data_IF_380045717174
#
_entry.id   IF_380045717174
#
_cell.length_a   1.000
_cell.length_b   1.000
_cell.length_c   1.000
_cell.angle_alpha   90.00
_cell.angle_beta   90.00
_cell.angle_gamma   90.00
#
_symmetry.space_group_name_H-M   'P 1'
#
loop_
_entity.id
_entity.type
_entity.pdbx_description
1 polymer ?
#
# COMPACT_ATOMS: atom_id res chain seq x y z
N UNK A 1 -37.70 17.51 -6.77
CA UNK A 1 -36.40 16.52 -6.60
C UNK A 1 -35.15 17.09 -7.17
N UNK A 2 -33.98 16.92 -6.11
CA UNK A 2 -32.97 17.54 -7.04
C UNK A 2 -32.23 16.39 -7.96
N UNK A 3 -31.40 16.41 -8.99
CA UNK A 3 -30.92 15.10 -9.72
C UNK A 3 -29.93 14.50 -8.76
N UNK A 4 -29.90 13.87 -8.79
CA UNK A 4 -28.61 12.72 -8.39
C UNK A 4 -27.46 13.14 -9.13
N UNK A 5 -26.36 13.45 -7.87
CA UNK A 5 -24.77 14.24 -8.45
C UNK A 5 -24.10 13.24 -9.46
N UNK A 6 -23.85 13.66 -10.70
CA UNK A 6 -23.27 13.30 -11.68
C UNK A 6 -21.57 12.62 -11.00
N UNK A 7 -20.60 12.09 -11.61
CA UNK A 7 -19.34 11.67 -11.26
C UNK A 7 -18.48 12.83 -11.57
N UNK A 8 -18.54 13.50 -12.53
CA UNK A 8 -17.72 15.18 -12.11
C UNK A 8 -18.09 15.68 -11.33
N UNK A 9 -19.25 15.85 -10.61
CA UNK A 9 -19.66 16.54 -9.81
C UNK A 9 -19.11 16.18 -8.28
N UNK A 10 -19.36 14.75 -8.23
CA UNK A 10 -19.02 14.12 -7.26
C UNK A 10 -17.39 14.26 -7.23
N UNK A 11 -16.61 14.17 -7.91
CA UNK A 11 -15.02 14.25 -7.99
C UNK A 11 -14.79 15.26 -7.53
N UNK A 12 -14.97 17.16 -7.88
CA UNK A 12 -15.09 18.02 -7.24
C UNK A 12 -15.54 18.16 -6.20
N UNK A 13 -16.62 17.31 -5.77
CA UNK A 13 -17.15 17.70 -4.31
C UNK A 13 -15.57 16.78 -3.26
N UNK A 14 -15.37 15.58 -3.69
CA UNK A 14 -14.15 15.01 -2.92
C UNK A 14 -12.74 15.69 -3.22
N UNK A 15 -12.44 16.40 -4.24
CA UNK A 15 -11.45 17.29 -4.10
C UNK A 15 -11.18 18.25 -3.06
N UNK A 16 -12.61 18.61 -3.21
CA UNK A 16 -12.60 20.19 -2.15
C UNK A 16 -12.26 20.09 -1.09
N UNK A 17 -13.85 18.51 -0.52
CA UNK A 17 -13.39 18.42 0.53
C UNK A 17 -12.40 18.30 1.78
N UNK A 18 -11.16 17.66 0.79
CA UNK A 18 -10.00 17.35 1.51
C UNK A 18 -9.68 18.75 2.54
N UNK A 19 -9.80 19.73 1.83
CA UNK A 19 -9.09 21.13 2.30
C UNK A 19 -10.69 22.08 3.08
N UNK A 20 -11.56 21.45 3.20
CA UNK A 20 -12.72 21.64 3.27
C UNK A 20 -13.56 21.02 4.72
N UNK A 21 -13.66 21.48 5.80
CA UNK A 21 -14.20 20.78 6.97
C UNK A 21 -16.03 20.74 6.77
N UNK A 22 -16.29 21.93 6.06
CA UNK A 22 -17.89 21.63 5.74
C UNK A 22 -18.72 21.01 4.68
N UNK A 23 -17.64 20.77 3.63
CA UNK A 23 -17.65 19.83 2.85
C UNK A 23 -17.13 18.50 2.75
N UNK A 24 -16.78 17.92 3.47
CA UNK A 24 -16.15 17.18 4.66
C UNK A 24 -17.37 15.88 5.26
N UNK A 25 -17.92 17.25 5.97
CA UNK A 25 -19.18 16.44 7.09
C UNK A 25 -20.27 16.55 6.22
N UNK A 26 -20.44 17.26 4.90
CA UNK A 26 -21.37 16.85 3.77
C UNK A 26 -21.82 15.93 2.83
N UNK A 27 -20.19 15.36 3.00
CA UNK A 27 -19.73 14.60 1.95
C UNK A 27 -20.95 12.76 2.24
N UNK A 28 -20.88 12.59 2.81
CA UNK A 28 -22.06 11.34 3.15
C UNK A 28 -23.25 11.14 2.86
N UNK A 29 -24.23 12.73 2.63
CA UNK A 29 -24.94 13.07 1.81
C UNK A 29 -24.76 13.05 0.36
N UNK A 30 -23.62 13.52 0.00
CA UNK A 30 -23.45 13.41 -1.53
C UNK A 30 -22.98 12.32 -1.46
N UNK A 31 -22.52 11.19 -1.73
CA UNK A 31 -22.07 9.91 -1.93
C UNK A 31 -23.68 9.01 -1.53
N UNK A 32 -24.29 9.07 -0.34
CA UNK A 32 -25.57 8.05 -0.66
C UNK A 32 -26.24 8.77 -1.26
N UNK A 33 -26.50 10.01 -1.99
CA UNK A 33 -27.36 9.74 -3.01
C UNK A 33 -27.01 9.58 -4.68
N UNK A 34 -25.78 8.75 -4.53
CA UNK A 34 -25.08 8.99 -5.81
C UNK A 34 -25.21 6.97 -6.35
N UNK A 35 -25.49 7.27 -7.28
CA UNK A 35 -25.66 5.92 -7.79
C UNK A 35 -24.28 5.51 -8.25
N UNK A 36 -24.02 3.87 -8.07
CA UNK A 36 -23.15 2.86 -7.66
C UNK A 36 -22.10 3.01 -9.33
N UNK A 37 -22.86 3.45 -10.40
CA UNK A 37 -21.86 3.96 -11.80
C UNK A 37 -21.07 5.16 -11.76
N UNK A 38 -22.16 6.09 -11.03
CA UNK A 38 -21.68 7.61 -10.95
C UNK A 38 -20.39 7.64 -9.83
N UNK A 39 -20.80 6.72 -8.72
CA UNK A 39 -19.23 6.32 -7.76
C UNK A 39 -18.33 5.95 -8.53
N UNK A 40 -18.23 4.41 -9.18
CA UNK A 40 -17.39 3.98 -10.17
C UNK A 40 -16.31 4.99 -10.67
N UNK A 41 -17.07 5.35 -11.87
CA UNK A 41 -16.36 6.66 -12.85
C UNK A 41 -16.26 7.72 -11.83
N UNK A 42 -16.73 8.36 -10.48
CA UNK A 42 -15.89 9.23 -9.86
C UNK A 42 -14.48 8.84 -9.66
N UNK A 43 -14.49 7.46 -8.92
CA UNK A 43 -13.14 6.74 -8.47
C UNK A 43 -12.24 7.35 -9.85
N UNK A 44 -12.57 6.46 -10.73
CA UNK A 44 -11.70 6.11 -11.87
C UNK A 44 -11.12 7.74 -12.31
N UNK A 45 -12.15 8.75 -12.46
CA UNK A 45 -11.74 10.11 -12.37
C UNK A 45 -10.86 10.69 -11.27
N UNK A 46 -10.51 10.41 -10.22
CA UNK A 46 -9.92 10.85 -9.38
C UNK A 46 -8.72 10.10 -9.05
N UNK A 47 -8.54 8.68 -9.25
CA UNK A 47 -7.31 7.79 -9.34
C UNK A 47 -6.65 8.56 -10.28
N UNK A 48 -7.19 8.38 -11.63
CA UNK A 48 -6.54 9.16 -13.27
C UNK A 48 -6.34 10.61 -13.16
N UNK A 49 -6.39 10.96 -11.68
CA UNK A 49 -6.17 12.67 -11.43
C UNK A 49 -4.64 12.74 -11.00
N UNK A 50 -3.32 13.08 -11.68
CA UNK A 50 -2.49 13.06 -10.44
C UNK A 50 -2.53 14.10 -9.31
N UNK A 51 -2.59 15.63 -9.74
CA UNK A 51 -3.04 16.50 -8.50
C UNK A 51 -3.60 15.80 -7.58
N UNK A 52 -4.92 15.40 -7.92
CA UNK A 52 -5.81 14.72 -6.67
C UNK A 52 -4.71 13.87 -6.13
N UNK A 53 -4.15 12.86 -6.54
CA UNK A 53 -3.26 11.92 -5.39
C UNK A 53 -1.92 13.09 -4.71
N UNK A 54 -1.84 13.92 -5.52
CA UNK A 54 -0.48 14.69 -4.67
C UNK A 54 -1.30 15.19 -3.68
N UNK A 55 -2.27 15.77 -3.81
CA UNK A 55 -2.98 16.97 -3.11
C UNK A 55 -3.53 16.16 -1.73
N UNK A 56 -4.20 14.76 -2.32
CA UNK A 56 -4.47 13.38 -0.92
C UNK A 56 -3.26 12.91 -0.24
N UNK A 57 -2.06 13.26 -0.59
CA UNK A 57 -1.39 13.16 0.40
C UNK A 57 -0.57 14.15 1.00
N UNK A 58 -0.33 15.46 0.43
CA UNK A 58 0.18 16.66 1.06
C UNK A 58 -1.01 17.06 1.91
N UNK A 59 -2.20 16.69 2.28
CA UNK A 59 -3.50 17.05 3.05
C UNK A 59 -3.39 16.27 4.48
N UNK A 60 -2.78 15.28 3.82
CA UNK A 60 -2.46 13.71 4.95
C UNK A 60 -1.67 14.41 5.60
N UNK A 61 -0.04 14.46 5.44
CA UNK A 61 1.05 15.24 5.81
C UNK A 61 0.92 15.98 6.62
N UNK A 62 0.27 17.32 6.46
CA UNK A 62 -0.37 18.68 6.89
C UNK A 62 -0.86 18.32 8.08
N UNK A 63 -0.40 19.25 8.94
CA UNK A 63 -0.72 19.36 10.60
C UNK A 63 -2.36 19.77 10.34
N UNK A 64 -2.29 20.69 9.68
CA UNK A 64 -4.12 21.40 9.60
C UNK A 64 -4.81 21.28 9.25
N UNK A 65 -4.35 20.06 7.94
CA UNK A 65 -5.48 19.38 6.78
C UNK A 65 -5.70 18.03 6.63
N UNK A 66 -4.76 17.69 7.60
CA UNK A 66 -5.01 16.35 8.42
C UNK A 66 -6.21 15.72 8.68
N UNK A 67 -6.57 16.63 9.86
CA UNK A 67 -7.83 16.27 10.71
C UNK A 67 -9.27 16.04 9.19
N UNK A 68 -9.15 17.19 8.44
CA UNK A 68 -10.34 17.25 7.70
C UNK A 68 -10.07 16.06 6.26
N UNK A 69 -8.73 15.69 6.35
CA UNK A 69 -8.87 14.86 5.17
C UNK A 69 -8.59 13.35 6.34
N UNK A 70 -8.74 12.94 6.97
CA UNK A 70 -8.85 11.61 7.74
C UNK A 70 -10.49 11.59 7.78
N UNK A 71 -11.16 12.67 8.04
CA UNK A 71 -12.94 12.92 8.21
C UNK A 71 -13.00 12.25 6.65
N UNK A 72 -12.70 13.22 5.40
CA UNK A 72 -12.83 12.25 4.14
C UNK A 72 -12.43 10.93 3.86
N UNK A 73 -11.81 10.54 4.41
CA UNK A 73 -11.36 9.52 4.73
C UNK A 73 -12.13 7.87 5.21
N UNK A 74 -12.49 8.36 6.54
CA UNK A 74 -13.50 7.89 7.18
C UNK A 74 -14.65 7.54 6.16
N UNK A 75 -15.41 8.90 5.48
CA UNK A 75 -16.81 8.94 5.03
C UNK A 75 -16.73 8.17 3.78
N UNK A 76 -15.38 8.04 3.24
CA UNK A 76 -15.10 7.19 2.15
C UNK A 76 -15.24 5.52 2.42
N UNK A 77 -14.55 5.18 3.44
CA UNK A 77 -14.80 4.06 4.29
C UNK A 77 -16.47 3.51 4.25
N UNK A 78 -17.11 4.43 4.56
CA UNK A 78 -18.80 3.83 4.66
C UNK A 78 -19.06 3.57 3.68
N UNK A 79 -18.62 3.90 2.36
CA UNK A 79 -18.97 3.29 0.97
C UNK A 79 -18.78 1.85 0.51
N UNK A 80 -19.41 1.18 0.97
CA UNK A 80 -19.52 -0.36 0.78
C UNK A 80 -19.24 -0.70 -1.03
N UNK A 81 -18.41 -0.17 -1.64
CA UNK A 81 -17.55 0.15 -3.11
C UNK A 81 -16.28 -0.35 -3.42
N UNK A 82 -15.90 -1.80 -3.75
CA UNK A 82 -14.34 -2.09 -3.73
C UNK A 82 -13.40 -1.27 -4.62
N UNK A 83 -13.62 -0.19 -5.37
CA UNK A 83 -13.74 1.02 -6.17
C UNK A 83 -12.86 1.71 -5.29
N UNK A 84 -13.40 2.29 -4.11
CA UNK A 84 -13.06 3.33 -3.33
C UNK A 84 -11.64 2.83 -2.36
N UNK A 85 -11.06 1.49 -2.56
CA UNK A 85 -10.37 0.94 -1.87
C UNK A 85 -9.12 1.79 -2.77
N UNK A 86 -9.07 1.85 -4.17
CA UNK A 86 -7.98 2.52 -4.21
C UNK A 86 -7.51 3.64 -4.43
N UNK A 87 -8.55 4.84 -3.86
CA UNK A 87 -8.84 5.85 -3.43
C UNK A 87 -7.92 6.01 -1.83
N UNK A 88 -8.46 5.16 -0.98
CA UNK A 88 -8.01 4.93 0.87
C UNK A 88 -6.89 4.27 0.84
N UNK A 89 -5.81 3.71 -0.37
CA UNK A 89 -4.57 2.92 -0.52
C UNK A 89 -3.69 4.17 -0.40
N UNK A 90 -3.98 5.58 -1.16
CA UNK A 90 -3.06 6.32 -1.72
C UNK A 90 -2.50 6.94 -0.67
N UNK A 91 -3.48 7.48 0.26
CA UNK A 91 -2.71 8.30 2.23
C UNK A 91 -2.49 7.27 2.94
N UNK A 92 -2.43 5.87 2.37
CA UNK A 92 -1.82 4.97 3.65
C UNK A 92 -0.35 4.62 3.93
N UNK A 93 1.01 5.15 2.61
CA UNK A 93 2.09 4.83 3.29
C UNK A 93 2.64 6.34 4.24
N UNK A 94 1.81 7.25 4.02
CA UNK A 94 1.85 8.37 4.86
C UNK A 94 1.20 8.67 5.98
N UNK A 95 0.12 8.14 6.18
CA UNK A 95 -0.51 8.01 7.36
C UNK A 95 0.17 6.73 8.48
N UNK A 96 0.46 5.48 8.22
CA UNK A 96 1.04 5.00 8.76
C UNK A 96 2.57 4.98 9.47
N UNK A 97 3.30 6.24 8.18
CA UNK A 97 4.39 6.87 8.78
C UNK A 97 4.23 7.70 9.93
N UNK A 98 3.32 8.53 9.68
CA UNK A 98 3.43 9.18 11.08
C UNK A 98 2.95 8.89 12.09
N UNK A 99 1.75 7.59 12.15
CA UNK A 99 1.99 7.13 13.19
C UNK A 99 2.78 6.56 14.32
N UNK A 100 3.82 5.69 13.13
CA UNK A 100 5.07 5.29 13.59
C UNK A 100 6.24 5.91 14.05
N UNK A 101 5.81 7.64 14.12
CA UNK A 101 6.48 8.50 14.23
C UNK A 101 5.34 9.42 15.40
N UNK A 102 4.70 9.31 15.51
CA UNK A 102 3.62 10.58 16.56
C UNK A 102 4.57 9.93 18.08
N UNK A 103 4.42 10.91 18.62
CA UNK A 103 4.47 11.17 20.46
C UNK A 103 4.02 11.75 21.22
N UNK A 104 2.68 12.04 20.42
CA UNK A 104 1.25 12.77 20.95
C UNK A 104 0.45 11.53 20.90
N UNK A 105 -0.23 11.30 22.57
CA UNK A 105 -1.25 10.12 22.68
C UNK A 105 -2.72 10.77 21.40
N UNK A 106 -2.81 11.74 21.68
CA UNK A 106 -4.40 12.13 21.16
C UNK A 106 -4.30 12.32 19.70
N UNK A 107 -3.27 12.64 19.15
CA UNK A 107 -2.79 12.63 17.58
C UNK A 107 -2.27 10.79 17.17
N UNK A 108 -2.15 10.38 17.85
CA UNK A 108 -1.85 8.56 17.94
C UNK A 108 -3.26 8.03 17.88
N UNK A 109 -4.59 8.06 18.60
CA UNK A 109 -5.38 7.53 19.00
C UNK A 109 -6.38 7.99 17.48
N UNK A 110 -6.17 9.12 17.22
CA UNK A 110 -6.70 9.32 15.69
C UNK A 110 -6.46 9.19 14.64
N UNK A 111 -5.22 8.51 14.54
CA UNK A 111 -4.56 8.54 13.23
C UNK A 111 -4.82 6.35 13.54
N UNK A 112 -4.52 5.76 14.45
CA UNK A 112 -5.00 4.49 14.88
C UNK A 112 -6.51 4.51 14.82
N UNK A 113 -7.31 4.90 14.89
CA UNK A 113 -8.61 4.90 14.66
C UNK A 113 -9.05 4.95 12.93
N UNK A 114 -8.53 5.78 12.70
CA UNK A 114 -8.77 5.53 10.92
C UNK A 114 -7.97 4.49 10.15
N UNK A 115 -6.63 4.45 10.72
CA UNK A 115 -5.82 3.00 10.16
C UNK A 115 -6.68 1.83 10.21
N UNK A 116 -7.20 1.74 11.06
CA UNK A 116 -8.28 0.50 11.26
C UNK A 116 -9.22 0.46 11.20
N UNK A 117 -10.04 1.69 10.68
CA UNK A 117 -11.21 1.64 9.37
C UNK A 117 -10.77 1.28 8.44
N UNK A 118 -9.96 1.95 7.47
CA UNK A 118 -9.56 1.47 6.34
C UNK A 118 -8.77 -0.25 6.24
N UNK A 119 -8.33 -0.45 7.36
CA UNK A 119 -8.05 -2.21 7.80
C UNK A 119 -9.03 -2.76 7.34
N UNK A 120 -10.31 -2.21 8.24
CA UNK A 120 -11.52 -2.82 8.29
C UNK A 120 -12.05 -3.17 7.13
N UNK A 121 -12.34 -1.87 6.39
CA UNK A 121 -12.83 -1.79 4.72
C UNK A 121 -12.29 -3.11 3.75
N UNK A 122 -10.88 -3.48 4.13
CA UNK A 122 -9.94 -3.65 3.29
C UNK A 122 -10.41 -5.09 3.48
N UNK A 123 -10.74 -5.58 5.28
CA UNK A 123 -11.18 -7.32 5.00
C UNK A 123 -12.35 -7.27 4.87
N UNK A 124 -13.46 -6.70 4.98
CA UNK A 124 -14.78 -6.54 4.50
C UNK A 124 -14.76 -6.42 2.78
N UNK A 125 -13.91 -6.09 2.10
CA UNK A 125 -13.87 -6.36 0.22
C UNK A 125 -13.49 -7.32 0.13
N UNK A 126 -14.04 -9.01 -0.60
CA UNK A 126 -14.37 -10.32 -0.76
C UNK A 126 -12.96 -10.91 -1.78
N UNK A 127 -11.86 -9.11 -2.11
CA UNK A 127 -11.33 -9.82 -2.74
C UNK A 127 -9.53 -10.37 -2.29
N UNK A 128 -10.09 -9.96 -0.63
CA UNK A 128 -8.93 -10.30 0.35
C UNK A 128 -9.01 -11.23 1.20
N UNK A 129 -11.18 -11.67 0.89
CA UNK A 129 -11.13 -12.80 1.67
C UNK A 129 -10.03 -14.63 1.60
N UNK A 130 -9.87 -14.44 0.03
CA UNK A 130 -9.60 -16.05 -0.16
C UNK A 130 -8.60 -15.48 -1.66
N UNK A 131 -7.65 -15.25 -1.49
CA UNK A 131 -6.42 -15.24 -2.59
C UNK A 131 -5.82 -16.63 -2.53
N UNK A 132 -6.35 -17.21 -3.85
CA UNK A 132 -6.01 -18.63 -3.65
C UNK A 132 -5.67 -18.75 -5.21
N UNK A 133 -4.69 -19.43 -5.62
CA UNK A 133 -4.08 -19.54 -7.16
C UNK A 133 -3.72 -21.18 -7.46
N UNK A 134 -3.98 -21.54 -8.70
CA UNK A 134 -3.64 -22.83 -9.25
C UNK A 134 -2.18 -22.70 -9.91
N UNK A 135 -1.35 -24.10 -9.01
CA UNK A 135 -0.02 -23.98 -9.64
C UNK A 135 -0.17 -24.39 -11.22
N UNK A 136 0.22 -24.03 -12.06
CA UNK A 136 0.05 -24.38 -13.81
C UNK A 136 0.98 -25.44 -13.97
N UNK A 137 0.52 -26.97 -14.14
CA UNK A 137 0.72 -28.26 -14.24
C UNK A 137 1.32 -28.52 -15.90
N UNK A 138 2.50 -28.87 -15.96
CA UNK A 138 3.30 -28.52 -17.93
C UNK A 138 2.51 -29.82 -18.01
N UNK A 139 2.01 -31.06 -17.55
CA UNK A 139 1.31 -32.13 -18.44
C UNK A 139 -0.27 -32.08 -18.64
N UNK A 140 -0.53 -30.29 -17.74
CA UNK A 140 -1.80 -30.21 -18.58
C UNK A 140 -1.88 -29.29 -19.31
N UNK A 141 -2.87 -29.62 -20.43
CA UNK A 141 -3.44 -28.95 -21.44
C UNK A 141 -3.40 -26.99 -21.26
N UNK A 142 -2.47 -26.37 -20.93
CA UNK A 142 -2.95 -24.81 -20.85
C UNK A 142 -2.69 -23.71 -22.27
N UNK A 143 -2.76 -22.63 -21.83
CA UNK A 143 -2.99 -21.59 -23.30
C UNK A 143 -1.73 -21.59 -23.97
N UNK A 144 -0.61 -21.73 -23.11
CA UNK A 144 0.94 -22.08 -24.04
C UNK A 144 1.02 -23.66 -24.35
N UNK A 145 0.65 -24.55 -23.71
CA UNK A 145 0.85 -26.07 -24.61
C UNK A 145 -0.20 -26.87 -24.13
N UNK A 146 -0.32 -27.94 -25.30
CA UNK A 146 -0.85 -29.04 -25.65
C UNK A 146 -0.96 -29.94 -24.26
N UNK A 147 -0.29 -29.46 -23.07
CA UNK A 147 -0.08 -30.83 -22.10
C UNK A 147 0.85 -32.34 -22.35
N UNK A 148 1.41 -32.19 -23.34
CA UNK A 148 2.04 -33.14 -23.91
C UNK A 148 3.76 -33.07 -23.46
N UNK A 149 3.89 -33.40 -22.08
CA UNK A 149 5.15 -33.49 -21.73
C UNK A 149 5.21 -35.24 -20.97
N UNK A 150 6.09 -35.71 -21.29
CA UNK A 150 6.44 -37.36 -21.18
C UNK A 150 6.88 -37.23 -20.00
N UNK A 151 5.91 -37.28 -18.58
CA UNK A 151 6.15 -37.50 -17.21
C UNK A 151 6.90 -38.89 -16.81
N UNK A 152 7.32 -39.32 -18.36
CA UNK A 152 8.34 -40.85 -18.12
C UNK A 152 9.92 -40.42 -18.05
N UNK A 153 10.59 -39.81 -17.75
CA UNK A 153 11.77 -39.38 -18.18
C UNK A 153 12.43 -38.63 -17.65
N UNK A 154 12.09 -37.71 -16.19
CA UNK A 154 12.77 -36.36 -15.85
C UNK A 154 12.60 -36.95 -14.23
N UNK A 155 13.59 -37.21 -13.41
CA UNK A 155 14.14 -37.66 -12.42
C UNK A 155 13.53 -36.65 -10.90
N UNK A 156 13.15 -35.29 -12.30
CA UNK A 156 13.55 -33.90 -11.37
C UNK A 156 11.93 -32.95 -11.02
N UNK A 157 10.41 -33.65 -11.58
CA UNK A 157 9.28 -33.20 -11.20
C UNK A 157 8.53 -33.54 -10.20
N UNK A 158 9.10 -32.69 -8.87
CA UNK A 158 7.76 -32.85 -7.50
C UNK A 158 6.68 -32.18 -8.25
N UNK A 159 5.95 -33.07 -8.72
CA UNK A 159 4.12 -32.48 -8.77
C UNK A 159 3.45 -32.58 -7.77
N UNK A 160 3.35 -31.05 -7.87
CA UNK A 160 2.53 -30.61 -6.93
C UNK A 160 0.81 -31.53 -7.77
N UNK A 161 -0.20 -31.94 -7.32
CA UNK A 161 -1.39 -31.81 -8.04
C UNK A 161 -2.13 -30.59 -7.81
N UNK A 162 -3.22 -30.62 -8.87
CA UNK A 162 -4.05 -29.29 -9.21
C UNK A 162 -4.79 -29.17 -7.48
N UNK A 163 -3.58 -28.54 -6.63
CA UNK A 163 -3.63 -27.26 -5.52
C UNK A 163 -4.28 -26.18 -5.38
N UNK A 164 -5.49 -26.17 -4.90
CA UNK A 164 -5.66 -24.48 -5.01
C UNK A 164 -5.25 -24.69 -3.99
N UNK A 165 -3.85 -23.45 -3.67
CA UNK A 165 -3.04 -23.37 -2.66
C UNK A 165 -3.88 -21.47 -2.26
N UNK A 166 -4.15 -21.80 -1.04
CA UNK A 166 -4.59 -20.24 -0.14
C UNK A 166 -3.67 -20.03 0.61
N UNK A 167 -3.47 -18.79 0.12
CA UNK A 167 -1.84 -17.85 0.78
C UNK A 167 -1.89 -16.93 1.51
N UNK A 168 -3.21 -16.78 1.72
CA UNK A 168 -4.03 -15.53 2.83
C UNK A 168 -4.61 -16.23 3.47
N UNK A 169 -4.24 -15.89 4.81
CA UNK A 169 -5.17 -16.81 6.21
C UNK A 169 -5.56 -15.32 7.35
N UNK A 170 -7.02 -15.19 7.11
CA UNK A 170 -7.48 -14.64 8.49
C UNK A 170 -7.74 -13.28 8.48
N UNK A 171 -8.33 -12.55 8.89
CA UNK A 171 -9.29 -11.50 9.66
C UNK A 171 -8.92 -11.54 10.49
N UNK A 172 -8.33 -10.48 11.09
CA UNK A 172 -8.14 -10.00 12.48
C UNK A 172 -9.23 -9.69 13.09
N UNK A 173 -9.84 -9.81 13.96
CA UNK A 173 -10.79 -8.87 14.81
C UNK A 173 -9.82 -7.95 15.89
N UNK A 174 -9.71 -6.82 15.71
CA UNK A 174 -8.56 -6.62 16.68
C UNK A 174 -9.46 -3.98 16.97
N UNK A 175 -9.87 -4.19 17.61
CA UNK A 175 -10.29 -2.87 17.66
C UNK A 175 -9.55 -1.84 18.15
N UNK A 176 -7.85 -2.49 18.53
CA UNK A 176 -6.37 -1.41 18.51
C UNK A 176 -5.48 -2.14 18.14
N UNK A 177 -4.41 -1.06 17.66
CA UNK A 177 -3.20 -1.45 17.16
C UNK A 177 -2.33 -2.01 18.16
N UNK A 178 -1.61 -2.79 18.53
CA UNK A 178 -0.50 -2.91 18.99
C UNK A 178 1.03 -4.09 18.69
N UNK A 179 1.95 -3.89 19.27
CA UNK A 179 2.79 -4.68 18.82
C UNK A 179 2.95 -6.03 18.19
N UNK A 180 1.66 -6.68 18.62
CA UNK A 180 1.37 -8.40 17.73
C UNK A 180 0.96 -8.23 16.36
N UNK A 181 -0.64 -6.96 16.13
CA UNK A 181 -0.78 -7.53 14.74
C UNK A 181 -0.43 -6.08 13.83
N UNK A 182 0.62 -5.49 14.63
CA UNK A 182 0.84 -4.30 13.78
C UNK A 182 1.62 -5.40 12.15
N UNK A 183 2.31 -5.81 12.97
CA UNK A 183 2.76 -6.43 12.01
C UNK A 183 2.15 -7.23 10.39
N UNK A 184 0.76 -7.59 10.47
CA UNK A 184 -0.19 -8.38 10.18
C UNK A 184 -0.97 -7.51 9.45
N UNK A 185 -1.16 -6.15 9.77
CA UNK A 185 -1.59 -4.90 9.31
C UNK A 185 -0.93 -4.39 8.27
N UNK A 186 0.51 -4.08 8.53
CA UNK A 186 1.90 -3.39 7.78
C UNK A 186 1.78 -4.59 6.45
N UNK A 187 1.22 -5.63 6.76
CA UNK A 187 1.52 -6.98 5.54
C UNK A 187 0.52 -6.97 4.33
N UNK A 188 -0.35 -6.82 5.35
CA UNK A 188 -1.99 -6.55 4.46
C UNK A 188 -2.03 -5.12 3.67
N UNK A 189 -1.25 -4.06 4.23
CA UNK A 189 -1.58 -2.58 3.42
C UNK A 189 -0.67 -2.75 2.99
N UNK A 190 0.93 -3.73 2.69
CA UNK A 190 1.87 -3.48 1.86
C UNK A 190 1.19 -4.36 0.68
N UNK A 191 0.76 -5.82 0.52
CA UNK A 191 0.50 -6.47 -0.46
C UNK A 191 -0.61 -5.66 -1.01
N UNK A 192 -1.85 -4.71 -0.71
CA UNK A 192 -2.83 -4.01 -1.13
C UNK A 192 -2.59 -3.16 -2.33
N UNK A 193 -1.69 -2.51 -1.46
CA UNK A 193 -0.56 -1.29 -2.60
C UNK A 193 -0.03 -1.43 -3.42
N UNK A 194 0.55 -2.98 -2.98
CA UNK A 194 1.73 -3.77 -4.16
C UNK A 194 0.95 -4.23 -5.48
N UNK A 195 -0.36 -4.80 -4.89
CA UNK A 195 -1.24 -5.41 -6.35
C UNK A 195 -2.03 -4.10 -6.88
N UNK A 196 -1.43 -2.73 -6.19
CA UNK A 196 -2.15 -1.71 -7.19
C UNK A 196 -1.49 -0.94 -7.53
N UNK A 197 0.08 -1.11 -7.19
CA UNK A 197 0.79 0.11 -7.27
C UNK A 197 0.95 0.83 -8.57
N UNK A 198 1.05 0.05 -9.85
CA UNK A 198 0.48 0.44 -10.74
C UNK A 198 0.06 1.66 -11.48
N UNK A 199 -0.75 1.74 -10.28
CA UNK A 199 -2.13 2.66 -10.97
C UNK A 199 -2.05 3.97 -10.29
N UNK A 200 -0.85 3.81 -8.72
CA UNK A 200 -0.44 5.08 -8.14
C UNK A 200 0.47 6.30 -8.97
N UNK A 201 0.14 7.34 -8.58
CA UNK A 201 1.54 8.19 -8.74
C UNK A 201 3.09 8.32 -8.44
N UNK A 202 3.93 8.81 -9.02
CA UNK A 202 5.20 8.52 -8.08
C UNK A 202 5.54 9.04 -6.70
N UNK A 203 4.64 10.16 -6.36
CA UNK A 203 4.27 10.59 -5.08
C UNK A 203 3.91 9.43 -4.21
N UNK A 204 3.18 8.63 -4.23
CA UNK A 204 2.42 7.43 -3.90
C UNK A 204 3.85 6.33 -3.67
N UNK A 205 4.68 6.21 -4.38
CA UNK A 205 5.43 5.16 -4.89
C UNK A 205 6.80 5.50 -4.30
N UNK A 206 6.80 7.15 -4.34
CA UNK A 206 7.69 7.40 -3.28
C UNK A 206 7.38 7.09 -1.65
N UNK A 207 6.37 7.70 -1.07
CA UNK A 207 5.63 7.57 -0.15
C UNK A 207 6.19 6.11 0.92
N UNK A 208 5.51 5.05 -0.33
CA UNK A 208 5.21 3.31 -0.11
C UNK A 208 6.90 2.92 0.48
N UNK A 209 8.08 3.52 -0.75
CA UNK A 209 9.09 3.29 -0.20
C UNK A 209 9.74 3.38 0.83
N UNK A 210 9.96 5.24 1.33
CA UNK A 210 10.16 5.14 2.53
C UNK A 210 9.50 4.42 3.72
N UNK A 211 7.85 4.39 3.69
CA UNK A 211 7.83 3.70 4.37
C UNK A 211 7.99 2.14 4.91
N UNK A 212 8.65 1.45 3.64
CA UNK A 212 9.70 0.53 3.75
C UNK A 212 10.80 0.70 4.43
N UNK A 213 11.42 1.90 4.06
CA UNK A 213 12.63 1.93 5.45
C UNK A 213 12.48 2.24 6.74
N UNK A 214 11.46 2.70 6.72
CA UNK A 214 11.19 2.55 8.52
C UNK A 214 10.53 1.53 9.13
N UNK A 215 9.98 0.68 8.26
CA UNK A 215 9.44 -1.05 8.45
C UNK A 215 11.04 -1.46 8.86
N UNK A 216 11.90 -1.59 8.18
CA UNK A 216 13.36 -2.43 8.23
C UNK A 216 14.58 -1.79 9.25
N UNK A 217 13.56 -0.35 9.76
CA UNK A 217 14.74 -0.18 11.51
C UNK A 217 15.67 0.84 10.98
N UNK A 218 16.05 1.24 9.40
CA UNK A 218 16.68 2.15 8.99
C UNK A 218 16.35 3.61 9.39
N UNK A 219 17.34 4.64 9.93
CA UNK A 219 16.91 6.10 9.62
C UNK A 219 17.69 6.41 7.88
N UNK A 220 16.79 7.06 7.26
CA UNK A 220 17.11 7.60 5.78
C UNK A 220 18.59 8.37 6.06
N UNK A 221 18.99 8.66 7.34
CA UNK A 221 20.43 9.60 7.45
C UNK A 221 21.40 9.43 6.87
N UNK A 222 21.83 8.31 5.90
CA UNK A 222 22.45 7.82 5.14
C UNK A 222 22.59 7.52 3.72
N UNK A 223 21.25 7.54 3.37
CA UNK A 223 21.08 7.94 1.95
C UNK A 223 21.05 9.40 1.75
N UNK A 224 22.29 10.26 0.82
CA UNK A 224 22.07 11.21 0.03
C UNK A 224 20.55 11.52 -0.83
N UNK A 225 19.72 11.96 -0.42
CA UNK A 225 18.54 13.55 -0.23
C UNK A 225 18.36 12.78 -2.07
N UNK A 226 17.67 11.74 -2.31
CA UNK A 226 17.33 12.12 -3.81
C UNK A 226 17.09 12.83 -4.11
N UNK A 227 17.60 13.78 -5.19
CA UNK A 227 16.98 15.26 -5.47
C UNK A 227 16.06 14.53 -6.87
N UNK A 228 14.82 14.24 -5.98
CA UNK A 228 13.46 14.00 -7.16
C UNK A 228 12.85 15.61 -7.70
N UNK A 229 12.90 15.23 -8.74
CA UNK A 229 12.22 16.87 -9.52
C UNK A 229 10.73 16.13 -9.54
N UNK A 230 10.44 16.25 -8.41
CA UNK A 230 8.84 16.60 -8.00
C UNK A 230 9.20 18.34 -7.27
N UNK A 231 7.66 18.81 -7.59
CA UNK A 231 7.42 20.37 -7.39
C UNK A 231 8.26 20.47 -5.86
N UNK A 232 9.15 21.46 -5.79
CA UNK A 232 10.71 21.53 -4.68
C UNK A 232 9.81 21.72 -3.39
N UNK A 233 8.37 22.22 -3.34
CA UNK A 233 8.17 22.14 -2.34
C UNK A 233 7.42 21.35 -1.39
N UNK A 234 6.93 20.12 -1.98
CA UNK A 234 6.15 18.87 -2.09
C UNK A 234 7.21 17.94 -1.51
N UNK A 235 8.37 17.62 -2.22
CA UNK A 235 9.21 17.05 -1.59
C UNK A 235 9.98 17.22 -0.87
N UNK A 236 9.94 18.69 -0.83
CA UNK A 236 10.38 19.56 0.73
C UNK A 236 9.58 19.07 1.96
N UNK A 237 8.32 18.94 1.50
CA UNK A 237 7.48 19.18 2.94
C UNK A 237 7.30 17.78 3.30
N UNK A 238 7.10 16.66 2.31
CA UNK A 238 7.05 15.08 2.84
C UNK A 238 8.72 14.64 3.18
N UNK A 239 9.70 14.90 2.50
CA UNK A 239 10.93 14.78 3.08
C UNK A 239 11.17 15.46 4.18
N UNK A 240 10.55 16.97 4.47
CA UNK A 240 10.44 17.40 6.02
C UNK A 240 9.76 16.20 7.22
N UNK A 241 9.02 15.93 6.75
CA UNK A 241 7.97 14.51 7.44
C UNK A 241 9.08 13.34 7.96
N UNK A 242 9.34 13.07 6.35
CA UNK A 242 10.10 11.71 6.70
C UNK A 242 11.79 11.90 7.29
N UNK A 243 12.23 12.70 7.59
CA UNK A 243 13.69 13.31 8.01
C UNK A 243 13.29 14.49 8.93
N UNK A 244 12.88 15.06 9.37
CA UNK A 244 12.67 15.85 11.14
C UNK A 244 12.22 15.60 12.62
N UNK A 245 12.14 13.88 12.57
CA UNK A 245 12.41 13.24 13.59
C UNK A 245 13.10 12.49 13.83
N UNK A 246 14.12 12.75 15.15
CA UNK A 246 15.18 11.09 15.34
C UNK A 246 14.26 10.37 15.87
N UNK A 247 14.33 9.27 14.76
CA UNK A 247 13.81 7.78 14.32
C UNK A 247 13.74 7.26 16.20
N UNK A 248 12.62 7.08 16.70
CA UNK A 248 12.51 6.32 17.34
C UNK A 248 12.50 4.78 16.94
N UNK A 249 14.52 4.23 17.19
CA UNK A 249 14.75 3.49 16.56
C UNK A 249 13.75 2.00 16.94
N UNK A 250 12.74 1.78 17.55
CA UNK A 250 12.15 0.85 17.80
C UNK A 250 11.95 -0.37 16.40
N UNK A 251 13.27 -1.38 17.18
CA UNK A 251 12.86 -2.82 16.12
C UNK A 251 10.92 -3.17 16.06
N UNK A 252 10.73 -3.23 14.67
CA UNK A 252 9.31 -3.89 14.57
C UNK A 252 10.29 -5.48 14.81
N UNK A 253 9.37 -6.44 14.86
CA UNK A 253 9.84 -8.01 14.86
C UNK A 253 8.40 -7.93 13.23
N UNK A 254 9.52 -8.27 12.56
CA UNK A 254 8.89 -8.27 11.16
C UNK A 254 8.96 -9.65 10.56
N UNK A 255 7.41 -9.99 10.15
CA UNK A 255 7.60 -11.97 9.81
C UNK A 255 7.81 -11.95 7.91
N UNK A 256 8.27 -13.23 7.95
CA UNK A 256 8.39 -13.17 6.86
C UNK A 256 7.67 -13.40 5.31
N UNK A 257 6.86 -12.97 5.61
CA UNK A 257 5.23 -12.35 4.44
C UNK A 257 4.99 -11.40 3.88
N UNK A 258 5.33 -10.55 5.23
CA UNK A 258 6.60 -9.20 5.47
C UNK A 258 6.95 -8.59 4.05
N UNK A 259 7.91 -9.41 4.44
CA UNK A 259 9.32 -9.31 4.20
C UNK A 259 9.38 -9.47 2.54
N UNK A 260 8.71 -10.87 1.84
CA UNK A 260 8.45 -11.37 0.59
C UNK A 260 7.55 -10.38 -0.12
N UNK A 261 6.43 -9.68 0.58
CA UNK A 261 5.69 -8.59 -0.17
C UNK A 261 6.32 -7.90 -0.82
N UNK A 262 7.47 -7.13 0.41
CA UNK A 262 8.11 -6.25 0.21
C UNK A 262 9.36 -6.33 -0.85
N UNK A 263 9.69 -7.47 -0.73
CA UNK A 263 10.23 -7.80 -1.91
C UNK A 263 9.81 -7.56 -3.35
N UNK A 264 8.72 -8.49 -3.74
CA UNK A 264 7.59 -8.21 -4.75
C UNK A 264 7.69 -6.39 -5.25
N UNK A 265 7.09 -5.93 -4.00
CA UNK A 265 6.94 -4.48 -4.61
C UNK A 265 8.25 -3.78 -5.33
N UNK A 266 9.34 -3.98 -3.88
CA UNK A 266 10.62 -3.67 -4.74
C UNK A 266 10.86 -3.35 -5.80
N UNK A 267 10.84 -5.19 -6.57
CA UNK A 267 11.43 -5.48 -7.74
C UNK A 267 10.79 -4.68 -8.68
N UNK A 268 9.49 -4.54 -8.17
CA UNK A 268 8.65 -3.77 -9.08
C UNK A 268 9.31 -2.27 -9.34
N UNK A 269 9.45 -1.41 -8.41
CA UNK A 269 9.89 -0.29 -8.18
C UNK A 269 11.18 0.00 -8.80
N UNK A 270 11.99 -1.20 -8.95
CA UNK A 270 13.41 -1.17 -9.23
C UNK A 270 13.60 -0.79 -10.62
N UNK A 271 12.48 -1.67 -11.60
CA UNK A 271 12.14 -1.05 -13.02
C UNK A 271 11.26 -0.16 -13.08
N UNK A 272 10.93 0.72 -12.39
CA UNK A 272 10.64 1.92 -13.06
C UNK A 272 11.24 2.58 -13.79
N UNK A 273 10.48 3.99 -14.18
CA UNK A 273 11.42 5.11 -15.31
C UNK A 273 12.00 5.69 -14.45
N UNK A 274 11.61 6.41 -13.10
CA UNK A 274 12.14 7.19 -12.57
C UNK A 274 13.36 6.83 -11.59
N UNK A 275 14.54 6.68 -11.50
CA UNK A 275 15.91 6.84 -11.40
C UNK A 275 16.08 6.92 -9.82
N UNK A 276 15.06 8.14 -8.89
CA UNK A 276 15.07 7.80 -7.75
C UNK A 276 14.66 7.06 -6.95
N UNK A 277 13.23 6.22 -7.71
CA UNK A 277 12.28 5.25 -6.98
C UNK A 277 13.02 4.37 -7.23
N UNK A 278 13.64 3.61 -8.52
CA UNK A 278 14.55 2.79 -8.57
C UNK A 278 16.07 2.62 -7.74
N UNK A 279 16.68 3.82 -7.60
CA UNK A 279 17.45 4.11 -6.96
C UNK A 279 17.15 3.72 -5.27
N UNK A 280 16.04 4.01 -4.83
CA UNK A 280 15.81 3.97 -2.87
C UNK A 280 15.55 2.41 -2.90
N UNK A 281 14.62 2.21 -4.31
CA UNK A 281 14.28 0.61 -4.16
C UNK A 281 15.37 -0.32 -4.03
N UNK A 282 16.28 -0.19 -4.60
CA UNK A 282 17.31 -1.03 -4.79
C UNK A 282 18.28 -0.96 -3.60
N UNK A 283 18.30 0.05 -2.93
CA UNK A 283 18.92 0.29 -1.13
C UNK A 283 17.59 -0.40 -0.73
N UNK A 284 15.90 -0.45 -0.71
CA UNK A 284 15.36 -1.40 0.20
C UNK A 284 15.56 -2.70 0.05
N UNK A 285 15.57 -3.43 -1.06
CA UNK A 285 15.98 -4.61 -1.73
C UNK A 285 17.17 -5.20 -0.49
N UNK A 286 18.68 -4.17 -0.63
CA UNK A 286 19.71 -4.65 0.16
C UNK A 286 19.27 -4.56 1.56
N UNK A 287 18.57 -3.49 2.00
CA UNK A 287 17.91 -3.74 3.60
C UNK A 287 17.29 -4.75 3.50
N UNK A 288 16.29 -5.33 2.75
CA UNK A 288 15.21 -6.26 3.32
C UNK A 288 16.43 -8.05 3.49
N UNK A 289 17.32 -7.82 2.92
CA UNK A 289 18.25 -8.69 2.55
C UNK A 289 19.39 -8.76 4.10
N UNK A 290 19.85 -7.50 4.18
CA UNK A 290 20.61 -7.65 5.86
C UNK A 290 19.66 -7.89 6.78
N UNK A 291 18.48 -7.05 6.73
CA UNK A 291 17.29 -7.77 7.97
C UNK A 291 17.01 -9.29 8.06
N UNK A 292 16.77 -9.52 7.02
CA UNK A 292 16.28 -11.59 7.08
C UNK A 292 17.94 -12.48 7.00
N UNK A 293 19.32 -11.61 6.86
CA UNK A 293 20.39 -12.27 7.45
C UNK A 293 20.33 -12.54 9.45
N UNK A 294 20.08 -10.74 9.53
CA UNK A 294 19.61 -10.98 10.99
C UNK A 294 18.56 -11.12 11.73
N UNK A 295 17.73 -11.43 11.37
CA UNK A 295 16.77 -12.19 11.97
C UNK A 295 16.03 -13.93 11.68
N UNK A 296 17.20 -14.31 10.78
CA UNK A 296 17.40 -15.84 10.30
C UNK A 296 16.32 -16.13 9.90
N UNK A 297 16.27 -15.36 8.59
CA UNK A 297 14.57 -16.09 7.89
C UNK A 297 15.17 -16.39 6.43
N UNK A 298 14.94 -17.99 6.27
CA UNK A 298 16.22 -18.12 5.40
C UNK A 298 15.01 -18.05 3.70
N UNK A 299 13.93 -18.16 3.64
CA UNK A 299 12.48 -17.91 2.78
C UNK A 299 13.46 -16.49 2.22
N UNK A 300 13.51 -15.85 2.91
CA UNK A 300 13.20 -14.53 2.63
C UNK A 300 14.48 -14.52 1.65
N UNK A 301 15.88 -14.54 2.35
CA UNK A 301 17.25 -14.98 1.86
C UNK A 301 16.71 -15.71 0.83
N UNK A 302 16.66 -16.62 0.69
CA UNK A 302 16.79 -17.60 -0.61
C UNK A 302 15.42 -16.88 -2.24
N UNK A 303 14.69 -16.17 -1.61
CA UNK A 303 14.21 -15.14 -2.90
C UNK A 303 14.94 -14.07 -3.28
N UNK A 304 15.98 -12.89 -2.68
CA UNK A 304 16.54 -12.08 -2.93
C UNK A 304 17.93 -12.87 -3.46
N UNK A 305 18.33 -13.74 -2.78
CA UNK A 305 19.41 -14.40 -3.63
C UNK A 305 19.40 -15.46 -4.95
N UNK A 306 18.39 -15.86 -5.00
CA UNK A 306 17.97 -16.41 -6.78
C UNK A 306 17.25 -15.08 -7.25
N UNK A 307 16.54 -14.13 -7.15
CA UNK A 307 16.75 -12.69 -7.36
C UNK A 307 18.32 -12.46 -8.07
N UNK A 308 18.99 -11.98 -7.09
CA UNK A 308 20.22 -11.72 -7.69
C UNK A 308 21.04 -12.50 -9.05
N UNK A 309 21.14 -13.60 -8.17
CA UNK A 309 21.43 -14.85 -9.71
C UNK A 309 21.03 -14.92 -10.72
N UNK A 310 19.50 -14.12 -10.96
CA UNK A 310 18.78 -14.18 -12.53
C UNK A 310 19.36 -12.87 -13.37
N UNK A 311 19.42 -11.95 -12.39
CA UNK A 311 19.75 -10.67 -12.84
C UNK A 311 21.97 -10.31 -13.34
N UNK A 312 22.19 -11.26 -12.88
CA UNK A 312 23.68 -11.53 -13.34
C UNK A 312 23.98 -12.59 -14.19
#
# INVERSE_FOLDING_TARGET
MLSPPNSRHLSDIVKRAIFNKELAESLTFHLENASKEAINKMVEHLISSLSFQEDLVKATASKTDRLVTLQVLYELCQLNSPSILDILLIPVPILIWIYLTSEGENEQAELETTILQIFKAIQEFPTVSKDSTKIPLLYLPNIYSQGIYPVQKSNYFMVYDEEIITYNAQGIPNDNINDRNLGLILHVFIKEIGDRISLYAPIVQLCTTYLMFKILGTSIRNVQEPTIHCDNELHSSIIKEFAIRNVNNKRFRLHANLLLEMISLVVYLKHREDENISSLASKCFSLIHRRAKLDLIPEVMTAVESYIAKEL
#
